data_IF_139273098455
#
_entry.id   IF_139273098455
#
_cell.length_a   1.000
_cell.length_b   1.000
_cell.length_c   1.000
_cell.angle_alpha   90.00
_cell.angle_beta   90.00
_cell.angle_gamma   90.00
#
_symmetry.space_group_name_H-M   'P 1'
#
loop_
_entity.id
_entity.type
_entity.pdbx_description
1 polymer ?
2 non-polymer ?
3 non-polymer ?
4 non-polymer ?
5 non-polymer ?
6 non-polymer ?
7 water ?
#
# COMPACT_ATOMS: atom_id res chain seq x y z
N UNK A 5 25.18 26.12 -6.72
CA UNK A 5 26.02 25.33 -5.81
C UNK A 5 25.39 25.23 -4.41
N UNK A 6 25.44 24.04 -3.82
CA UNK A 6 24.86 23.82 -2.50
C UNK A 6 25.76 22.97 -1.59
N UNK A 7 25.42 22.90 -0.33
CA UNK A 7 26.13 22.10 0.66
C UNK A 7 25.20 21.02 1.30
N UNK A 8 23.89 21.16 1.09
CA UNK A 8 22.88 20.26 1.60
C UNK A 8 21.75 20.21 0.57
N UNK A 9 21.12 19.04 0.39
CA UNK A 9 20.02 18.89 -0.56
C UNK A 9 19.14 17.69 -0.23
N UNK A 10 17.87 17.82 -0.55
CA UNK A 10 16.91 16.74 -0.52
C UNK A 10 16.52 16.63 -1.98
N UNK A 11 16.81 15.50 -2.60
CA UNK A 11 16.52 15.29 -4.01
C UNK A 11 16.17 13.82 -4.27
N UNK A 12 15.62 13.54 -5.48
CA UNK A 12 15.30 12.17 -5.89
C UNK A 12 16.59 11.37 -5.96
N UNK A 13 16.50 10.10 -5.51
CA UNK A 13 17.64 9.20 -5.59
C UNK A 13 17.87 8.80 -7.06
N UNK A 14 19.11 8.50 -7.39
CA UNK A 14 19.48 8.01 -8.73
C UNK A 14 20.13 6.63 -8.54
N UNK A 15 20.31 5.89 -9.64
CA UNK A 15 20.99 4.61 -9.66
C UNK A 15 22.38 4.71 -8.99
N UNK A 16 23.10 5.83 -9.26
CA UNK A 16 24.44 6.13 -8.74
C UNK A 16 24.47 6.30 -7.21
N UNK A 17 23.32 6.58 -6.58
CA UNK A 17 23.24 6.71 -5.14
C UNK A 17 22.98 5.38 -4.44
N UNK A 18 22.53 4.34 -5.17
CA UNK A 18 22.09 3.08 -4.56
C UNK A 18 23.11 2.39 -3.67
N UNK A 19 24.39 2.44 -4.04
CA UNK A 19 25.46 1.82 -3.27
C UNK A 19 25.57 2.44 -1.86
N UNK A 20 25.46 3.78 -1.77
CA UNK A 20 25.54 4.48 -0.50
C UNK A 20 24.21 4.35 0.25
N UNK A 21 23.08 4.48 -0.49
CA UNK A 21 21.75 4.36 0.07
C UNK A 21 21.49 2.98 0.72
N UNK A 22 22.05 1.88 0.14
CA UNK A 22 21.90 0.53 0.65
C UNK A 22 22.35 0.37 2.09
N UNK A 23 23.40 1.12 2.52
CA UNK A 23 23.87 1.07 3.89
C UNK A 23 22.78 1.60 4.84
N UNK A 24 22.16 2.74 4.49
CA UNK A 24 21.10 3.30 5.32
C UNK A 24 19.84 2.44 5.26
N UNK A 25 19.57 1.81 4.10
CA UNK A 25 18.41 0.93 3.92
C UNK A 25 18.58 -0.32 4.81
N UNK A 26 19.80 -0.83 4.87
CA UNK A 26 20.13 -1.95 5.75
C UNK A 26 19.98 -1.56 7.23
N UNK A 27 20.29 -0.30 7.58
CA UNK A 27 20.16 0.20 8.96
C UNK A 27 18.69 0.31 9.36
N UNK A 28 17.87 0.78 8.42
CA UNK A 28 16.44 0.87 8.60
C UNK A 28 15.84 -0.55 8.83
N UNK A 29 16.26 -1.54 8.03
CA UNK A 29 15.83 -2.92 8.21
C UNK A 29 16.20 -3.44 9.61
N UNK A 30 17.44 -3.18 10.10
CA UNK A 30 17.89 -3.56 11.45
C UNK A 30 17.02 -2.92 12.52
N UNK A 31 16.60 -1.66 12.32
CA UNK A 31 15.69 -0.98 13.25
C UNK A 31 14.38 -1.80 13.42
N UNK A 32 13.92 -2.42 12.33
CA UNK A 32 12.72 -3.25 12.29
C UNK A 32 12.93 -4.74 12.68
N UNK A 33 14.12 -5.07 13.19
CA UNK A 33 14.43 -6.41 13.66
C UNK A 33 15.20 -7.32 12.72
N UNK A 34 15.48 -6.87 11.50
CA UNK A 34 16.21 -7.68 10.53
C UNK A 34 17.69 -7.83 10.84
N UNK A 35 18.26 -8.95 10.44
CA UNK A 35 19.69 -9.17 10.57
C UNK A 35 20.36 -8.39 9.44
N UNK A 36 21.48 -7.72 9.75
CA UNK A 36 22.22 -6.94 8.78
C UNK A 36 22.73 -7.84 7.64
N UNK A 37 22.49 -7.44 6.41
CA UNK A 37 22.93 -8.18 5.23
C UNK A 37 22.95 -7.15 4.12
N UNK A 38 24.08 -6.47 3.95
CA UNK A 38 24.18 -5.42 2.97
C UNK A 38 23.87 -5.82 1.55
N UNK A 39 24.32 -7.01 1.14
CA UNK A 39 24.08 -7.55 -0.20
C UNK A 39 22.58 -7.77 -0.46
N UNK A 40 21.86 -8.34 0.51
CA UNK A 40 20.42 -8.59 0.43
C UNK A 40 19.67 -7.24 0.41
N UNK A 41 20.02 -6.35 1.35
CA UNK A 41 19.42 -5.01 1.43
C UNK A 41 19.57 -4.24 0.12
N UNK A 42 20.77 -4.21 -0.45
CA UNK A 42 21.07 -3.55 -1.71
C UNK A 42 20.29 -4.14 -2.88
N UNK A 43 20.25 -5.48 -3.02
CA UNK A 43 19.53 -6.13 -4.09
C UNK A 43 18.03 -5.75 -4.05
N UNK A 44 17.42 -5.72 -2.84
CA UNK A 44 16.01 -5.39 -2.72
C UNK A 44 15.77 -3.88 -2.89
N UNK A 45 16.76 -3.04 -2.46
CA UNK A 45 16.67 -1.58 -2.67
C UNK A 45 16.60 -1.30 -4.17
N UNK A 46 17.42 -2.03 -4.98
CA UNK A 46 17.43 -1.93 -6.45
C UNK A 46 16.09 -2.34 -7.05
N UNK A 47 15.49 -3.45 -6.58
CA UNK A 47 14.15 -3.86 -7.02
C UNK A 47 13.12 -2.76 -6.73
N UNK A 48 13.14 -2.16 -5.53
CA UNK A 48 12.18 -1.10 -5.19
C UNK A 48 12.45 0.17 -6.00
N UNK A 49 13.73 0.50 -6.24
CA UNK A 49 14.12 1.66 -7.01
C UNK A 49 13.62 1.52 -8.44
N UNK A 50 13.71 0.29 -9.02
CA UNK A 50 13.28 -0.02 -10.39
C UNK A 50 11.79 -0.40 -10.48
N UNK A 51 11.00 0.05 -9.51
CA UNK A 51 9.57 -0.20 -9.49
C UNK A 51 8.95 1.14 -9.93
N UNK A 52 8.17 1.10 -11.03
CA UNK A 52 7.59 2.26 -11.69
C UNK A 52 6.88 3.24 -10.78
N UNK A 53 6.11 2.74 -9.81
CA UNK A 53 5.33 3.63 -8.95
C UNK A 53 6.02 3.99 -7.62
N UNK A 54 7.31 3.67 -7.46
CA UNK A 54 8.03 4.03 -6.25
C UNK A 54 8.92 5.24 -6.46
N UNK A 55 9.01 6.06 -5.42
CA UNK A 55 9.79 7.29 -5.43
C UNK A 55 10.66 7.37 -4.18
N UNK A 56 11.96 7.51 -4.37
CA UNK A 56 12.88 7.69 -3.26
C UNK A 56 13.42 9.12 -3.25
N UNK A 57 13.35 9.77 -2.07
CA UNK A 57 14.00 11.04 -1.83
C UNK A 57 15.11 10.80 -0.79
N UNK A 58 16.26 11.43 -0.99
CA UNK A 58 17.39 11.29 -0.09
C UNK A 58 17.84 12.64 0.41
N UNK A 59 18.45 12.65 1.58
CA UNK A 59 18.95 13.86 2.17
C UNK A 59 20.46 13.74 2.20
N UNK A 60 21.15 14.65 1.55
CA UNK A 60 22.60 14.68 1.45
C UNK A 60 23.10 15.93 2.18
N UNK A 61 24.06 15.74 3.08
CA UNK A 61 24.65 16.84 3.83
C UNK A 61 26.14 16.66 3.70
N UNK A 62 26.82 17.62 3.05
CA UNK A 62 28.28 17.59 2.90
C UNK A 62 28.72 16.34 2.13
N UNK A 63 27.97 16.02 1.06
CA UNK A 63 28.20 14.87 0.15
C UNK A 63 27.89 13.47 0.81
N UNK A 64 27.35 13.45 2.02
CA UNK A 64 26.99 12.21 2.70
C UNK A 64 25.46 12.06 2.73
N UNK A 65 24.94 10.87 2.43
CA UNK A 65 23.49 10.64 2.52
C UNK A 65 23.22 10.43 4.00
N UNK A 66 22.40 11.29 4.57
CA UNK A 66 22.04 11.26 6.00
C UNK A 66 20.73 10.49 6.24
N UNK A 67 19.87 10.42 5.23
CA UNK A 67 18.58 9.76 5.37
C UNK A 67 17.82 9.64 4.06
N UNK A 68 16.66 9.02 4.14
CA UNK A 68 15.81 8.80 2.97
C UNK A 68 14.33 8.62 3.38
N UNK A 69 13.47 8.74 2.38
CA UNK A 69 12.04 8.48 2.45
C UNK A 69 11.65 7.73 1.16
N UNK A 70 10.90 6.65 1.33
CA UNK A 70 10.41 5.87 0.20
C UNK A 70 8.90 6.01 0.17
N UNK A 71 8.40 6.46 -0.96
CA UNK A 71 6.97 6.63 -1.20
C UNK A 71 6.55 5.66 -2.36
N UNK A 72 5.27 5.26 -2.41
CA UNK A 72 4.75 4.55 -3.56
C UNK A 72 3.30 4.95 -3.84
N UNK A 73 2.91 4.88 -5.10
CA UNK A 73 1.58 5.25 -5.53
C UNK A 73 0.49 4.33 -4.98
N UNK A 74 -0.56 4.95 -4.45
CA UNK A 74 -1.74 4.29 -3.90
C UNK A 74 -2.95 4.65 -4.75
N UNK A 75 -3.94 3.79 -4.75
CA UNK A 75 -5.18 3.98 -5.52
C UNK A 75 -6.34 3.86 -4.57
N UNK A 76 -7.13 4.91 -4.49
CA UNK A 76 -8.31 4.94 -3.65
C UNK A 76 -9.52 4.72 -4.54
N UNK A 77 -10.10 3.52 -4.46
CA UNK A 77 -11.28 3.10 -5.20
C UNK A 77 -12.48 4.00 -4.87
N UNK A 78 -12.65 4.33 -3.59
CA UNK A 78 -13.77 5.17 -3.15
C UNK A 78 -13.71 6.57 -3.74
N UNK A 79 -12.53 7.22 -3.68
CA UNK A 79 -12.38 8.56 -4.24
C UNK A 79 -12.14 8.57 -5.74
N UNK A 80 -11.75 7.44 -6.33
CA UNK A 80 -11.34 7.32 -7.74
C UNK A 80 -10.22 8.28 -8.06
N UNK A 81 -9.23 8.26 -7.17
CA UNK A 81 -8.08 9.11 -7.28
C UNK A 81 -6.88 8.40 -6.63
N UNK A 82 -5.69 8.87 -6.96
CA UNK A 82 -4.46 8.33 -6.43
C UNK A 82 -4.03 9.12 -5.18
N UNK A 83 -3.15 8.51 -4.42
CA UNK A 83 -2.54 9.14 -3.27
C UNK A 83 -1.11 8.54 -3.15
N UNK A 84 -0.37 8.92 -2.12
CA UNK A 84 0.96 8.34 -1.88
C UNK A 84 1.06 7.70 -0.51
N UNK A 85 1.80 6.59 -0.44
CA UNK A 85 2.06 5.90 0.80
C UNK A 85 3.50 6.23 1.17
N UNK A 86 3.73 6.75 2.38
CA UNK A 86 5.07 6.99 2.86
C UNK A 86 5.40 5.67 3.52
N UNK A 87 6.12 4.82 2.79
CA UNK A 87 6.42 3.48 3.24
C UNK A 87 7.53 3.45 4.30
N UNK A 88 8.71 3.97 4.00
CA UNK A 88 9.85 3.94 4.93
C UNK A 88 10.45 5.34 5.10
N UNK A 89 10.87 5.68 6.32
CA UNK A 89 11.59 6.95 6.60
C UNK A 89 12.70 6.57 7.55
N UNK A 90 13.90 7.08 7.29
CA UNK A 90 15.03 6.77 8.13
C UNK A 90 16.10 7.84 8.03
N UNK A 91 16.72 8.15 9.16
CA UNK A 91 17.86 9.04 9.28
C UNK A 91 18.93 8.28 10.08
N UNK A 92 20.17 8.24 9.58
CA UNK A 92 21.23 7.53 10.27
C UNK A 92 21.53 8.26 11.63
N UNK A 93 21.76 7.49 12.71
CA UNK A 93 21.95 8.12 14.03
C UNK A 93 22.90 9.33 14.12
N UNK A 94 24.09 9.30 13.45
CA UNK A 94 25.04 10.41 13.47
C UNK A 94 24.40 11.74 13.08
N UNK A 95 23.38 11.71 12.21
CA UNK A 95 22.74 12.93 11.75
C UNK A 95 21.36 13.20 12.34
N UNK A 96 20.96 12.46 13.39
CA UNK A 96 19.62 12.63 13.95
C UNK A 96 19.44 13.93 14.70
N UNK A 97 18.18 14.39 14.72
CA UNK A 97 17.68 15.57 15.39
C UNK A 97 18.28 16.87 14.85
N UNK A 98 18.50 16.91 13.55
CA UNK A 98 19.01 18.07 12.81
C UNK A 98 18.00 18.57 11.76
N UNK A 99 16.79 17.99 11.71
CA UNK A 99 15.77 18.36 10.74
C UNK A 99 15.80 17.58 9.43
N UNK A 100 16.62 16.50 9.31
CA UNK A 100 16.66 15.70 8.09
C UNK A 100 15.29 15.08 7.73
N UNK A 101 14.66 14.38 8.70
CA UNK A 101 13.36 13.74 8.49
C UNK A 101 12.32 14.78 8.13
N UNK A 102 12.34 15.93 8.84
CA UNK A 102 11.44 17.04 8.54
C UNK A 102 11.59 17.49 7.05
N UNK A 103 12.83 17.75 6.59
CA UNK A 103 13.07 18.15 5.20
C UNK A 103 12.63 17.09 4.20
N UNK A 104 12.90 15.81 4.50
CA UNK A 104 12.51 14.70 3.65
C UNK A 104 10.98 14.62 3.49
N UNK A 105 10.25 14.78 4.60
CA UNK A 105 8.80 14.74 4.56
C UNK A 105 8.22 16.00 3.89
N UNK A 106 8.87 17.16 4.07
CA UNK A 106 8.40 18.40 3.45
C UNK A 106 8.48 18.31 1.93
N UNK A 107 9.59 17.75 1.41
CA UNK A 107 9.75 17.51 -0.03
C UNK A 107 8.72 16.46 -0.48
N UNK A 108 8.51 15.36 0.30
CA UNK A 108 7.52 14.33 0.01
C UNK A 108 6.10 14.94 -0.15
N UNK A 109 5.74 15.90 0.74
CA UNK A 109 4.45 16.62 0.72
C UNK A 109 4.31 17.49 -0.53
N UNK A 110 5.34 18.27 -0.84
CA UNK A 110 5.36 19.13 -2.04
C UNK A 110 5.26 18.29 -3.30
N UNK A 111 5.92 17.11 -3.32
CA UNK A 111 5.88 16.19 -4.45
C UNK A 111 4.46 15.63 -4.62
N UNK A 112 3.85 15.14 -3.52
CA UNK A 112 2.48 14.61 -3.53
C UNK A 112 1.50 15.67 -4.01
N UNK A 113 1.64 16.94 -3.56
CA UNK A 113 0.78 18.04 -4.03
C UNK A 113 0.95 18.29 -5.55
N UNK A 114 2.19 18.23 -6.03
CA UNK A 114 2.52 18.39 -7.44
C UNK A 114 1.85 17.28 -8.31
N UNK A 115 1.70 16.08 -7.73
CA UNK A 115 1.07 14.91 -8.34
C UNK A 115 -0.47 14.85 -8.14
N UNK A 116 -1.05 15.91 -7.55
CA UNK A 116 -2.48 16.02 -7.23
C UNK A 116 -2.99 14.85 -6.39
N UNK A 117 -2.14 14.35 -5.46
CA UNK A 117 -2.53 13.24 -4.58
C UNK A 117 -3.59 13.66 -3.60
N UNK A 118 -4.47 12.72 -3.22
CA UNK A 118 -5.52 12.98 -2.20
C UNK A 118 -4.88 13.28 -0.84
N UNK A 119 -3.83 12.53 -0.51
CA UNK A 119 -3.14 12.62 0.77
C UNK A 119 -1.81 11.82 0.71
N UNK A 120 -1.08 11.80 1.83
CA UNK A 120 0.03 10.89 2.06
C UNK A 120 -0.44 10.05 3.27
N UNK A 121 -0.40 8.72 3.15
CA UNK A 121 -0.81 7.84 4.23
C UNK A 121 0.38 6.99 4.61
N UNK A 122 0.40 6.55 5.85
CA UNK A 122 1.47 5.69 6.34
C UNK A 122 0.98 4.83 7.48
N UNK A 123 1.74 3.80 7.83
CA UNK A 123 1.51 3.05 9.03
C UNK A 123 2.84 2.91 9.78
N UNK A 124 2.85 3.15 11.06
CA UNK A 124 4.07 3.06 11.87
C UNK A 124 3.74 2.29 13.15
N UNK A 125 4.73 1.64 13.78
CA UNK A 125 4.47 0.89 15.00
C UNK A 125 3.87 1.77 16.10
N UNK A 126 2.92 1.19 16.83
CA UNK A 126 2.31 1.85 17.99
C UNK A 126 3.37 2.12 19.05
N UNK A 127 4.40 1.27 19.16
CA UNK A 127 5.46 1.49 20.16
C UNK A 127 6.53 2.51 19.70
N UNK A 128 6.38 3.09 18.49
CA UNK A 128 7.36 4.03 17.95
C UNK A 128 6.88 5.46 18.16
N UNK A 129 6.94 5.92 19.42
CA UNK A 129 6.50 7.26 19.84
C UNK A 129 7.26 8.40 19.14
N UNK A 130 8.57 8.20 18.87
CA UNK A 130 9.44 9.17 18.21
C UNK A 130 8.88 9.53 16.81
N UNK A 131 8.46 8.51 16.05
CA UNK A 131 7.88 8.65 14.72
C UNK A 131 6.53 9.35 14.80
N UNK A 132 5.69 9.02 15.80
CA UNK A 132 4.40 9.70 15.99
C UNK A 132 4.62 11.22 16.20
N UNK A 133 5.64 11.61 17.00
CA UNK A 133 5.97 13.04 17.23
C UNK A 133 6.40 13.69 15.91
N UNK A 134 7.18 13.00 15.09
CA UNK A 134 7.62 13.52 13.80
C UNK A 134 6.42 13.74 12.86
N UNK A 135 5.59 12.72 12.70
CA UNK A 135 4.45 12.77 11.79
C UNK A 135 3.43 13.78 12.20
N UNK A 136 3.16 13.89 13.52
CA UNK A 136 2.23 14.91 14.01
C UNK A 136 2.77 16.31 13.76
N UNK A 137 4.08 16.52 13.95
CA UNK A 137 4.70 17.83 13.69
C UNK A 137 4.51 18.21 12.20
N UNK A 138 4.60 17.21 11.30
CA UNK A 138 4.45 17.34 9.85
C UNK A 138 3.03 17.46 9.34
N UNK A 139 2.03 17.40 10.21
CA UNK A 139 0.64 17.54 9.79
C UNK A 139 -0.11 16.24 9.55
N UNK A 140 0.42 15.11 10.03
CA UNK A 140 -0.27 13.84 9.90
C UNK A 140 -1.22 13.66 11.09
N UNK A 141 -2.41 13.16 10.82
CA UNK A 141 -3.43 12.89 11.82
C UNK A 141 -3.57 11.39 11.96
N UNK A 142 -3.67 10.92 13.20
CA UNK A 142 -3.81 9.52 13.50
C UNK A 142 -5.17 9.01 13.01
N UNK A 143 -5.17 7.91 12.23
CA UNK A 143 -6.38 7.26 11.75
C UNK A 143 -6.92 6.44 12.90
N UNK A 144 -8.21 6.53 13.16
CA UNK A 144 -8.86 5.75 14.21
C UNK A 144 -9.87 4.72 13.64
N UNK A 145 -10.49 5.09 12.52
CA UNK A 145 -11.56 4.36 11.84
C UNK A 145 -11.22 2.98 11.30
N UNK A 146 -9.95 2.69 10.96
CA UNK A 146 -9.61 1.41 10.34
C UNK A 146 -8.82 0.45 11.22
N UNK A 147 -9.01 -0.85 10.96
CA UNK A 147 -8.36 -1.97 11.63
C UNK A 147 -7.61 -2.78 10.56
N UNK A 148 -6.31 -3.01 10.78
CA UNK A 148 -5.48 -3.80 9.88
C UNK A 148 -5.67 -5.29 10.22
N UNK A 149 -5.60 -6.15 9.20
CA UNK A 149 -5.68 -7.61 9.32
C UNK A 149 -4.60 -8.25 8.44
N UNK A 150 -3.96 -9.33 8.92
CA UNK A 150 -2.95 -10.02 8.11
C UNK A 150 -3.26 -11.49 8.04
N UNK A 151 -3.06 -12.07 6.89
CA UNK A 151 -3.21 -13.50 6.69
C UNK A 151 -1.81 -13.98 6.36
N UNK A 152 -1.12 -14.59 7.32
CA UNK A 152 0.26 -15.05 7.16
C UNK A 152 0.38 -16.28 6.28
N UNK A 153 1.23 -16.21 5.25
CA UNK A 153 1.36 -17.32 4.30
C UNK A 153 2.65 -18.10 4.37
N UNK A 154 3.69 -17.51 4.98
CA UNK A 154 4.98 -18.17 5.09
C UNK A 154 5.56 -17.88 6.46
N UNK B 6 -19.05 -26.06 -16.34
CA UNK B 6 -19.24 -25.26 -15.13
C UNK B 6 -20.36 -24.21 -15.25
N UNK B 7 -21.02 -23.91 -14.14
CA UNK B 7 -22.13 -22.94 -14.04
C UNK B 7 -21.80 -21.74 -13.14
N UNK B 8 -20.73 -21.83 -12.35
CA UNK B 8 -20.25 -20.80 -11.44
C UNK B 8 -18.72 -20.82 -11.47
N UNK B 9 -18.09 -19.64 -11.36
CA UNK B 9 -16.62 -19.55 -11.35
C UNK B 9 -16.05 -18.29 -10.70
N UNK B 10 -14.91 -18.47 -10.04
CA UNK B 10 -14.12 -17.39 -9.52
C UNK B 10 -12.90 -17.39 -10.44
N UNK B 11 -12.76 -16.34 -11.24
CA UNK B 11 -11.66 -16.24 -12.18
C UNK B 11 -11.10 -14.82 -12.26
N UNK B 12 -9.94 -14.65 -12.90
CA UNK B 12 -9.38 -13.34 -13.17
C UNK B 12 -10.37 -12.55 -14.05
N UNK B 13 -10.51 -11.26 -13.78
CA UNK B 13 -11.34 -10.40 -14.61
C UNK B 13 -10.62 -10.21 -15.95
N UNK B 14 -11.41 -9.93 -17.01
CA UNK B 14 -10.86 -9.63 -18.34
C UNK B 14 -11.43 -8.25 -18.80
N UNK B 15 -10.96 -7.72 -19.94
CA UNK B 15 -11.48 -6.48 -20.51
C UNK B 15 -13.00 -6.53 -20.75
N UNK B 16 -13.48 -7.70 -21.17
CA UNK B 16 -14.89 -7.94 -21.47
C UNK B 16 -15.81 -7.88 -20.25
N UNK B 17 -15.27 -8.12 -19.06
CA UNK B 17 -16.07 -8.05 -17.82
C UNK B 17 -16.22 -6.62 -17.28
N UNK B 18 -15.43 -5.66 -17.78
CA UNK B 18 -15.37 -4.32 -17.19
C UNK B 18 -16.67 -3.52 -17.21
N UNK B 19 -17.52 -3.67 -18.23
CA UNK B 19 -18.79 -2.91 -18.27
C UNK B 19 -19.68 -3.38 -17.12
N UNK B 20 -19.77 -4.71 -16.92
CA UNK B 20 -20.58 -5.25 -15.85
C UNK B 20 -19.89 -5.06 -14.47
N UNK B 21 -18.58 -5.24 -14.40
CA UNK B 21 -17.81 -5.08 -13.15
C UNK B 21 -17.87 -3.64 -12.64
N UNK B 22 -17.92 -2.65 -13.55
CA UNK B 22 -18.03 -1.25 -13.16
C UNK B 22 -19.27 -0.98 -12.31
N UNK B 23 -20.37 -1.69 -12.59
CA UNK B 23 -21.62 -1.52 -11.84
C UNK B 23 -21.40 -1.94 -10.38
N UNK B 24 -20.74 -3.10 -10.19
CA UNK B 24 -20.40 -3.62 -8.84
C UNK B 24 -19.38 -2.73 -8.12
N UNK B 25 -18.40 -2.23 -8.87
CA UNK B 25 -17.37 -1.36 -8.33
C UNK B 25 -17.99 -0.01 -7.88
N UNK B 26 -18.97 0.49 -8.63
CA UNK B 26 -19.69 1.72 -8.29
C UNK B 26 -20.55 1.49 -7.01
N UNK B 27 -21.12 0.29 -6.87
CA UNK B 27 -21.90 -0.15 -5.70
C UNK B 27 -21.01 -0.22 -4.46
N UNK B 28 -19.80 -0.73 -4.63
CA UNK B 28 -18.80 -0.84 -3.55
C UNK B 28 -18.42 0.61 -3.11
N UNK B 29 -18.24 1.53 -4.08
CA UNK B 29 -17.94 2.93 -3.82
C UNK B 29 -19.05 3.59 -3.01
N UNK B 30 -20.32 3.29 -3.35
CA UNK B 30 -21.50 3.82 -2.66
C UNK B 30 -21.57 3.32 -1.22
N UNK B 31 -21.15 2.07 -0.96
CA UNK B 31 -21.12 1.52 0.39
C UNK B 31 -20.16 2.37 1.27
N UNK B 32 -19.02 2.75 0.70
CA UNK B 32 -18.05 3.59 1.37
C UNK B 32 -18.39 5.11 1.33
N UNK B 33 -19.58 5.46 0.86
CA UNK B 33 -20.06 6.83 0.88
C UNK B 33 -19.94 7.66 -0.39
N UNK B 34 -19.40 7.10 -1.49
CA UNK B 34 -19.27 7.90 -2.72
C UNK B 34 -20.60 8.03 -3.46
N UNK B 35 -20.78 9.13 -4.19
CA UNK B 35 -21.98 9.30 -5.01
C UNK B 35 -21.79 8.40 -6.24
N UNK B 36 -22.88 7.76 -6.71
CA UNK B 36 -22.84 6.92 -7.88
C UNK B 36 -22.43 7.74 -9.11
N UNK B 37 -21.51 7.21 -9.89
CA UNK B 37 -21.03 7.85 -11.09
C UNK B 37 -20.41 6.73 -11.91
N UNK B 38 -21.20 6.06 -12.76
CA UNK B 38 -20.68 4.94 -13.54
C UNK B 38 -19.52 5.29 -14.46
N UNK B 39 -19.51 6.53 -15.04
CA UNK B 39 -18.40 6.92 -15.90
C UNK B 39 -17.10 6.99 -15.09
N UNK B 40 -17.13 7.71 -13.95
CA UNK B 40 -15.95 7.84 -13.09
C UNK B 40 -15.50 6.47 -12.58
N UNK B 41 -16.47 5.65 -12.11
CA UNK B 41 -16.17 4.31 -11.59
C UNK B 41 -15.51 3.41 -12.61
N UNK B 42 -16.06 3.38 -13.84
CA UNK B 42 -15.51 2.54 -14.90
C UNK B 42 -14.14 3.01 -15.35
N UNK B 43 -13.94 4.33 -15.51
CA UNK B 43 -12.65 4.91 -15.93
C UNK B 43 -11.53 4.54 -14.93
N UNK B 44 -11.81 4.65 -13.62
CA UNK B 44 -10.82 4.33 -12.61
C UNK B 44 -10.61 2.83 -12.52
N UNK B 45 -11.70 2.04 -12.66
CA UNK B 45 -11.62 0.57 -12.68
C UNK B 45 -10.67 0.10 -13.78
N UNK B 46 -10.79 0.69 -14.98
CA UNK B 46 -9.96 0.37 -16.14
C UNK B 46 -8.50 0.77 -15.89
N UNK B 47 -8.28 1.91 -15.23
CA UNK B 47 -6.92 2.38 -14.89
C UNK B 47 -6.25 1.41 -13.90
N UNK B 48 -7.02 0.89 -12.96
CA UNK B 48 -6.51 -0.08 -12.00
C UNK B 48 -6.30 -1.43 -12.67
N UNK B 49 -7.23 -1.83 -13.56
CA UNK B 49 -7.14 -3.09 -14.28
C UNK B 49 -5.91 -3.11 -15.19
N UNK B 50 -5.52 -1.96 -15.77
CA UNK B 50 -4.34 -1.86 -16.63
C UNK B 50 -3.01 -1.79 -15.83
N UNK B 51 -3.10 -1.57 -14.52
CA UNK B 51 -1.89 -1.57 -13.65
C UNK B 51 -1.32 -2.98 -13.61
N UNK B 52 -0.05 -3.12 -13.98
CA UNK B 52 0.59 -4.43 -14.02
C UNK B 52 0.72 -5.12 -12.63
N UNK B 53 0.63 -4.35 -11.53
CA UNK B 53 0.74 -4.92 -10.19
C UNK B 53 -0.61 -5.27 -9.53
N UNK B 54 -1.73 -4.90 -10.18
CA UNK B 54 -3.08 -5.15 -9.67
C UNK B 54 -3.60 -6.50 -10.17
N UNK B 55 -4.41 -7.17 -9.36
CA UNK B 55 -4.99 -8.48 -9.68
C UNK B 55 -6.48 -8.45 -9.30
N UNK B 56 -7.35 -8.71 -10.26
CA UNK B 56 -8.80 -8.74 -10.02
C UNK B 56 -9.32 -10.14 -10.17
N UNK B 57 -10.12 -10.58 -9.21
CA UNK B 57 -10.84 -11.85 -9.29
C UNK B 57 -12.33 -11.54 -9.17
N UNK B 58 -13.14 -12.20 -9.97
CA UNK B 58 -14.59 -12.00 -9.94
C UNK B 58 -15.30 -13.31 -9.72
N UNK B 59 -16.44 -13.24 -9.02
CA UNK B 59 -17.27 -14.40 -8.84
C UNK B 59 -18.44 -14.27 -9.83
N UNK B 60 -18.60 -15.27 -10.68
CA UNK B 60 -19.65 -15.26 -11.71
C UNK B 60 -20.61 -16.44 -11.53
N UNK B 61 -21.91 -16.15 -11.35
CA UNK B 61 -22.97 -17.15 -11.17
C UNK B 61 -23.89 -17.08 -12.39
N UNK B 62 -23.80 -18.07 -13.29
CA UNK B 62 -24.59 -18.15 -14.53
C UNK B 62 -24.46 -16.85 -15.36
N UNK B 63 -23.21 -16.42 -15.65
CA UNK B 63 -22.89 -15.21 -16.43
C UNK B 63 -23.19 -13.85 -15.70
N UNK B 64 -23.66 -13.87 -14.45
CA UNK B 64 -23.88 -12.64 -13.68
C UNK B 64 -22.73 -12.47 -12.68
N UNK B 65 -22.07 -11.30 -12.67
CA UNK B 65 -21.00 -11.05 -11.70
C UNK B 65 -21.62 -10.78 -10.34
N UNK B 66 -21.37 -11.64 -9.38
CA UNK B 66 -21.93 -11.50 -8.03
C UNK B 66 -21.05 -10.66 -7.10
N UNK B 67 -19.75 -10.65 -7.37
CA UNK B 67 -18.81 -9.95 -6.52
C UNK B 67 -17.40 -9.97 -7.06
N UNK B 68 -16.51 -9.31 -6.34
CA UNK B 68 -15.12 -9.22 -6.77
C UNK B 68 -14.16 -8.95 -5.60
N UNK B 69 -12.89 -9.16 -5.87
CA UNK B 69 -11.81 -8.83 -4.95
C UNK B 69 -10.65 -8.23 -5.78
N UNK B 70 -10.08 -7.14 -5.27
CA UNK B 70 -8.98 -6.48 -5.94
C UNK B 70 -7.80 -6.51 -4.99
N UNK B 71 -6.71 -7.03 -5.48
CA UNK B 71 -5.45 -7.11 -4.78
C UNK B 71 -4.32 -6.38 -5.55
N UNK B 72 -3.29 -5.95 -4.84
CA UNK B 72 -2.13 -5.35 -5.48
C UNK B 72 -0.85 -5.72 -4.74
N UNK B 73 0.23 -5.70 -5.47
CA UNK B 73 1.55 -6.02 -4.95
C UNK B 73 2.08 -5.03 -3.89
N UNK B 74 2.64 -5.58 -2.83
CA UNK B 74 3.25 -4.84 -1.74
C UNK B 74 4.70 -5.28 -1.55
N UNK B 75 5.54 -4.37 -1.11
CA UNK B 75 6.95 -4.65 -0.87
C UNK B 75 7.26 -4.43 0.57
N UNK B 76 7.82 -5.43 1.23
CA UNK B 76 8.22 -5.33 2.61
C UNK B 76 9.74 -5.11 2.63
N UNK B 77 10.18 -3.92 3.01
CA UNK B 77 11.60 -3.59 3.11
C UNK B 77 12.28 -4.40 4.20
N UNK B 78 11.60 -4.65 5.33
CA UNK B 78 12.17 -5.42 6.42
C UNK B 78 12.47 -6.88 6.00
N UNK B 79 11.49 -7.54 5.37
CA UNK B 79 11.67 -8.93 4.96
C UNK B 79 12.37 -9.09 3.62
N UNK B 80 12.55 -7.99 2.84
CA UNK B 80 13.10 -8.02 1.49
C UNK B 80 12.36 -9.02 0.62
N UNK B 81 11.02 -8.94 0.70
CA UNK B 81 10.11 -9.82 0.00
C UNK B 81 8.80 -9.11 -0.31
N UNK B 82 8.07 -9.64 -1.28
CA UNK B 82 6.79 -9.08 -1.67
C UNK B 82 5.63 -9.76 -0.92
N UNK B 83 4.51 -9.08 -0.89
CA UNK B 83 3.28 -9.56 -0.32
C UNK B 83 2.10 -8.98 -1.13
N UNK B 84 0.85 -9.28 -0.74
CA UNK B 84 -0.30 -8.74 -1.44
C UNK B 84 -1.20 -7.98 -0.51
N UNK B 85 -1.78 -6.91 -1.00
CA UNK B 85 -2.75 -6.15 -0.22
C UNK B 85 -4.14 -6.47 -0.82
N UNK B 86 -5.08 -6.90 0.03
CA UNK B 86 -6.46 -7.10 -0.35
C UNK B 86 -7.04 -5.70 -0.17
N UNK B 87 -7.20 -4.99 -1.25
CA UNK B 87 -7.64 -3.61 -1.22
C UNK B 87 -9.18 -3.51 -1.13
N UNK B 88 -9.87 -4.21 -2.03
CA UNK B 88 -11.32 -4.13 -2.10
C UNK B 88 -11.97 -5.49 -2.20
N UNK B 89 -13.09 -5.66 -1.46
CA UNK B 89 -13.89 -6.85 -1.53
C UNK B 89 -15.35 -6.45 -1.43
N UNK B 90 -16.16 -7.00 -2.34
CA UNK B 90 -17.57 -6.62 -2.40
C UNK B 90 -18.39 -7.71 -3.04
N UNK B 91 -19.59 -7.97 -2.47
CA UNK B 91 -20.56 -8.92 -3.01
C UNK B 91 -21.90 -8.17 -3.09
N UNK B 92 -22.53 -8.13 -4.28
CA UNK B 92 -23.81 -7.41 -4.44
C UNK B 92 -24.87 -8.04 -3.49
N UNK B 93 -25.66 -7.20 -2.77
CA UNK B 93 -26.59 -7.73 -1.75
C UNK B 93 -27.43 -8.95 -2.12
N UNK B 94 -28.02 -9.03 -3.34
CA UNK B 94 -28.86 -10.16 -3.76
C UNK B 94 -28.14 -11.50 -3.61
N UNK B 95 -26.83 -11.50 -3.82
CA UNK B 95 -26.03 -12.73 -3.78
C UNK B 95 -25.24 -12.95 -2.48
N UNK B 96 -25.51 -12.18 -1.45
CA UNK B 96 -24.82 -12.28 -0.15
C UNK B 96 -25.22 -13.51 0.69
N UNK B 97 -24.31 -13.93 1.59
CA UNK B 97 -24.40 -15.09 2.47
C UNK B 97 -24.56 -16.41 1.68
N UNK B 98 -23.89 -16.47 0.53
CA UNK B 98 -23.86 -17.63 -0.36
C UNK B 98 -22.42 -18.15 -0.60
N UNK B 99 -21.44 -17.65 0.14
CA UNK B 99 -20.05 -18.07 0.01
C UNK B 99 -19.26 -17.41 -1.10
N UNK B 100 -19.80 -16.34 -1.72
CA UNK B 100 -19.08 -15.63 -2.79
C UNK B 100 -17.74 -15.01 -2.31
N UNK B 101 -17.78 -14.27 -1.18
CA UNK B 101 -16.60 -13.62 -0.63
C UNK B 101 -15.60 -14.65 -0.13
N UNK B 102 -16.09 -15.73 0.49
CA UNK B 102 -15.28 -16.86 0.92
C UNK B 102 -14.48 -17.45 -0.27
N UNK B 103 -15.16 -17.73 -1.39
CA UNK B 103 -14.49 -18.26 -2.59
C UNK B 103 -13.50 -17.26 -3.23
N UNK B 104 -13.82 -15.95 -3.23
CA UNK B 104 -12.95 -14.93 -3.77
C UNK B 104 -11.65 -14.83 -2.94
N UNK B 105 -11.80 -14.88 -1.62
CA UNK B 105 -10.65 -14.83 -0.73
C UNK B 105 -9.84 -16.14 -0.76
N UNK B 106 -10.52 -17.28 -0.85
CA UNK B 106 -9.84 -18.57 -0.97
C UNK B 106 -8.99 -18.60 -2.26
N UNK B 107 -9.53 -18.05 -3.34
CA UNK B 107 -8.80 -17.92 -4.59
C UNK B 107 -7.61 -16.94 -4.42
N UNK B 108 -7.83 -15.79 -3.73
CA UNK B 108 -6.77 -14.80 -3.51
C UNK B 108 -5.61 -15.38 -2.74
N UNK B 109 -5.89 -16.17 -1.68
CA UNK B 109 -4.87 -16.85 -0.88
C UNK B 109 -4.06 -17.83 -1.73
N UNK B 110 -4.73 -18.64 -2.56
CA UNK B 110 -4.07 -19.62 -3.46
C UNK B 110 -3.18 -18.88 -4.46
N UNK B 111 -3.66 -17.77 -4.99
CA UNK B 111 -2.88 -16.94 -5.92
C UNK B 111 -1.64 -16.35 -5.18
N UNK B 112 -1.83 -15.82 -3.96
CA UNK B 112 -0.72 -15.26 -3.18
C UNK B 112 0.33 -16.31 -2.85
N UNK B 113 -0.08 -17.55 -2.52
CA UNK B 113 0.85 -18.66 -2.25
C UNK B 113 1.63 -19.01 -3.51
N UNK B 114 0.94 -19.08 -4.67
CA UNK B 114 1.56 -19.33 -5.98
C UNK B 114 2.63 -18.26 -6.27
N UNK B 115 2.37 -17.00 -5.86
CA UNK B 115 3.29 -15.87 -6.04
C UNK B 115 4.41 -15.77 -4.99
N UNK B 116 4.44 -16.71 -4.04
CA UNK B 116 5.37 -16.80 -2.92
C UNK B 116 5.33 -15.53 -2.04
N UNK B 117 4.13 -14.98 -1.85
CA UNK B 117 3.90 -13.80 -1.04
C UNK B 117 4.11 -14.12 0.46
N UNK B 118 4.55 -13.12 1.24
CA UNK B 118 4.74 -13.32 2.70
C UNK B 118 3.38 -13.47 3.40
N UNK B 119 2.42 -12.68 2.96
CA UNK B 119 1.10 -12.58 3.56
C UNK B 119 0.16 -11.83 2.62
N UNK B 120 -1.10 -11.72 3.05
CA UNK B 120 -2.08 -10.85 2.47
C UNK B 120 -2.43 -9.91 3.59
N UNK B 121 -2.35 -8.60 3.34
CA UNK B 121 -2.68 -7.58 4.32
C UNK B 121 -3.84 -6.72 3.87
N UNK B 122 -4.62 -6.22 4.84
CA UNK B 122 -5.76 -5.39 4.52
C UNK B 122 -6.11 -4.44 5.67
N UNK B 123 -6.94 -3.46 5.37
CA UNK B 123 -7.50 -2.49 6.28
C UNK B 123 -9.02 -2.49 6.08
N UNK B 124 -9.80 -2.49 7.15
CA UNK B 124 -11.26 -2.42 7.04
C UNK B 124 -11.79 -1.58 8.22
N UNK B 125 -12.96 -0.94 8.08
CA UNK B 125 -13.50 -0.14 9.17
C UNK B 125 -13.69 -0.97 10.46
N UNK B 126 -13.30 -0.38 11.60
CA UNK B 126 -13.41 -0.98 12.92
C UNK B 126 -14.86 -1.34 13.25
N UNK B 127 -15.83 -0.55 12.79
CA UNK B 127 -17.24 -0.84 13.05
C UNK B 127 -17.91 -1.73 11.97
N UNK B 128 -17.14 -2.24 10.99
CA UNK B 128 -17.68 -3.15 9.97
C UNK B 128 -17.67 -4.58 10.54
N UNK B 129 -18.74 -4.95 11.26
CA UNK B 129 -18.88 -6.25 11.90
C UNK B 129 -18.73 -7.38 10.87
N UNK B 130 -19.46 -7.27 9.74
CA UNK B 130 -19.50 -8.25 8.67
C UNK B 130 -18.12 -8.58 8.11
N UNK B 131 -17.34 -7.56 7.74
CA UNK B 131 -15.99 -7.76 7.20
C UNK B 131 -15.07 -8.42 8.22
N UNK B 132 -15.14 -8.06 9.51
CA UNK B 132 -14.31 -8.70 10.53
C UNK B 132 -14.62 -10.19 10.63
N UNK B 133 -15.93 -10.57 10.54
CA UNK B 133 -16.30 -11.98 10.61
C UNK B 133 -15.78 -12.73 9.39
N UNK B 134 -15.87 -12.10 8.24
CA UNK B 134 -15.37 -12.66 7.00
C UNK B 134 -13.87 -12.91 7.06
N UNK B 135 -13.09 -11.89 7.36
CA UNK B 135 -11.63 -12.00 7.34
C UNK B 135 -11.14 -12.98 8.41
N UNK B 136 -11.78 -12.98 9.58
CA UNK B 136 -11.42 -13.96 10.62
C UNK B 136 -11.75 -15.37 10.18
N UNK B 137 -12.89 -15.58 9.51
CA UNK B 137 -13.27 -16.90 8.97
C UNK B 137 -12.18 -17.40 8.00
N UNK B 138 -11.63 -16.50 7.18
CA UNK B 138 -10.60 -16.80 6.20
C UNK B 138 -9.18 -16.90 6.73
N UNK B 139 -9.01 -16.88 8.06
CA UNK B 139 -7.69 -17.00 8.65
C UNK B 139 -6.89 -15.71 8.81
N UNK B 140 -7.53 -14.55 8.68
CA UNK B 140 -6.86 -13.27 8.89
C UNK B 140 -6.85 -12.96 10.39
N UNK B 141 -5.76 -12.36 10.87
CA UNK B 141 -5.60 -12.00 12.27
C UNK B 141 -5.60 -10.48 12.38
N UNK B 142 -6.34 -9.95 13.33
CA UNK B 142 -6.42 -8.54 13.62
C UNK B 142 -5.05 -8.08 14.14
N UNK B 143 -4.54 -6.98 13.60
CA UNK B 143 -3.25 -6.45 14.00
C UNK B 143 -3.35 -4.99 14.38
N UNK B 144 -3.09 -4.71 15.66
CA UNK B 144 -3.11 -3.36 16.22
C UNK B 144 -1.72 -2.87 16.66
N UNK B 145 -0.64 -3.56 16.26
CA UNK B 145 0.73 -3.15 16.56
C UNK B 145 1.19 -1.97 15.68
N UNK B 146 0.46 -1.65 14.61
CA UNK B 146 0.76 -0.52 13.75
C UNK B 146 -0.40 0.45 13.79
N UNK B 147 -0.07 1.72 13.69
CA UNK B 147 -0.99 2.84 13.70
C UNK B 147 -0.88 3.56 12.34
N UNK B 148 -2.01 3.83 11.71
CA UNK B 148 -2.07 4.54 10.43
C UNK B 148 -2.17 6.03 10.66
N UNK B 149 -1.46 6.83 9.87
CA UNK B 149 -1.54 8.30 9.90
C UNK B 149 -1.85 8.79 8.50
N UNK B 150 -2.50 9.96 8.39
CA UNK B 150 -2.82 10.54 7.10
C UNK B 150 -2.51 12.01 7.11
N UNK B 151 -1.96 12.52 6.03
CA UNK B 151 -1.71 13.96 5.86
C UNK B 151 -2.58 14.34 4.66
N UNK B 152 -3.77 14.88 4.95
CA UNK B 152 -4.75 15.26 3.94
C UNK B 152 -4.30 16.42 3.07
N UNK B 153 -4.33 16.22 1.77
CA UNK B 153 -3.89 17.25 0.84
C UNK B 153 -5.04 17.90 0.07
N UNK B 154 -6.24 17.27 0.06
CA UNK B 154 -7.42 17.77 -0.66
C UNK B 154 -8.70 17.50 0.15
#
# INVERSE_FOLDING_TARGET
MHHHHHHMIVRRATYEDLSQLAVLFDEYRQFYGASSNLEESHHFLKQRFENKESVFFIHIKDEKITGFVLLYLGFSSVACSTYYILDDVYVTPLFRRQGSAKQLIDTAILFAKQENALRISLETQSNNHESHRLFEKMGFIRDSEFQTFHCFLK
MHHHHHHMIVRRATYEDLSQLAVLFDEYRQFYGASSNLEESHHFLKQRFENKESVFFIHIKDEKITGFVLLYLGFSSVACSTYYILDDVYVTPLFRRQGSAKQLIDTAILFAKQENALRISLETQSNNHESHRLFEKMGFIRDSEFQTFHCFLK
#
